data_IF_608749300814
#
_entry.id   IF_608749300814
#
_cell.length_a   1.000
_cell.length_b   1.000
_cell.length_c   1.000
_cell.angle_alpha   90.00
_cell.angle_beta   90.00
_cell.angle_gamma   90.00
#
_symmetry.space_group_name_H-M   'P 1'
#
loop_
_entity.id
_entity.type
_entity.pdbx_description
1 polymer ?
#
# COMPACT_ATOMS: atom_id res chain seq x y z
N UNK A 1 17.44 3.00 0.83
CA UNK A 1 16.45 3.73 1.06
C UNK A 1 15.30 2.97 1.68
N UNK A 2 14.44 4.21 2.66
CA UNK A 2 13.37 3.33 3.16
C UNK A 2 12.23 2.71 2.32
N UNK A 3 12.12 1.78 2.80
CA UNK A 3 10.23 0.85 2.26
C UNK A 3 9.04 0.90 3.20
N UNK A 4 8.52 1.09 2.01
CA UNK A 4 7.21 1.26 2.88
C UNK A 4 5.91 0.39 2.52
N UNK A 5 5.14 0.34 3.67
CA UNK A 5 4.04 -0.49 3.28
C UNK A 5 2.28 0.30 3.62
N UNK A 6 1.79 1.00 2.33
CA UNK A 6 0.61 1.69 2.52
C UNK A 6 -0.60 0.94 2.35
N UNK A 7 -1.36 1.12 3.30
CA UNK A 7 -2.62 0.12 3.83
C UNK A 7 -3.93 0.68 3.06
N UNK A 8 -5.10 0.47 1.97
CA UNK A 8 -6.17 0.63 2.05
C UNK A 8 -7.13 -0.30 2.03
N UNK A 9 -8.23 0.09 1.71
CA UNK A 9 -9.22 -1.01 2.35
C UNK A 9 -10.23 -0.65 1.21
N UNK A 10 -10.94 -1.89 0.56
CA UNK A 10 -11.59 -1.77 -0.60
C UNK A 10 -13.33 -1.38 -0.17
N UNK A 11 -13.30 -1.62 1.09
CA UNK A 11 -14.85 -1.14 2.14
C UNK A 11 -14.95 0.37 1.88
N UNK A 12 -13.85 1.66 2.03
CA UNK A 12 -14.13 2.67 1.86
C UNK A 12 -13.84 3.00 0.77
N UNK A 13 -13.08 2.13 -0.12
CA UNK A 13 -13.04 2.53 -1.74
C UNK A 13 -13.18 1.08 -2.44
N UNK A 14 -14.35 1.17 -3.08
CA UNK A 14 -15.22 -0.22 -3.59
C UNK A 14 -14.24 -0.72 -5.21
N UNK A 15 -13.53 0.44 -5.67
CA UNK A 15 -12.94 0.06 -6.44
C UNK A 15 -11.25 0.00 -6.72
N UNK A 16 -10.97 -0.25 -5.61
CA UNK A 16 -8.90 -0.21 -5.45
C UNK A 16 -8.80 -1.47 -5.96
N UNK A 17 -8.94 -2.69 -6.40
CA UNK A 17 -8.46 -3.44 -7.01
C UNK A 17 -8.28 -3.26 -8.50
N UNK A 18 -9.75 -2.65 -9.14
CA UNK A 18 -9.62 -1.98 -10.46
C UNK A 18 -8.63 -0.83 -10.65
N UNK A 19 -8.42 0.31 -9.41
CA UNK A 19 -7.95 1.27 -9.55
C UNK A 19 -6.11 0.62 -9.77
N UNK A 20 -5.90 0.00 -9.02
CA UNK A 20 -4.58 -0.94 -8.60
C UNK A 20 -4.07 -1.22 -10.60
N UNK A 21 -5.09 -2.07 -10.98
CA UNK A 21 -4.87 -3.13 -11.75
C UNK A 21 -5.22 -2.00 -13.24
N UNK A 22 -5.76 -0.70 -13.17
CA UNK A 22 -5.54 0.07 -14.40
C UNK A 22 -4.95 1.05 -14.62
N UNK A 23 -4.16 1.53 -13.59
CA UNK A 23 -2.92 3.09 -13.16
C UNK A 23 -1.78 2.27 -12.21
N UNK A 24 -1.05 2.54 -13.71
CA UNK A 24 0.25 2.50 -13.22
C UNK A 24 0.91 3.71 -12.87
N UNK A 25 0.45 5.05 -12.54
CA UNK A 25 0.78 6.21 -12.03
C UNK A 25 -0.24 6.30 -11.27
N UNK A 26 -0.28 6.18 -9.74
CA UNK A 26 -1.26 6.43 -8.74
C UNK A 26 -0.91 7.48 -7.67
N UNK A 27 -1.61 7.88 -7.16
CA UNK A 27 -1.82 8.74 -6.22
C UNK A 27 -2.67 8.44 -4.36
N UNK A 28 -1.84 8.11 -3.31
CA UNK A 28 -1.78 7.86 -2.70
C UNK A 28 -1.94 8.69 -1.30
N UNK A 29 -2.99 8.90 -0.35
CA UNK A 29 -3.16 10.10 0.84
C UNK A 29 -2.31 9.12 1.92
N UNK A 30 -1.77 10.71 2.66
CA UNK A 30 -0.83 10.38 3.81
C UNK A 30 -1.44 11.00 4.95
N UNK A 31 -2.06 10.32 5.52
CA UNK A 31 -2.79 10.55 6.65
C UNK A 31 -1.68 11.11 8.38
N UNK A 32 -0.56 10.55 8.04
CA UNK A 32 0.18 10.66 9.05
C UNK A 32 1.31 11.87 9.06
N UNK A 33 1.46 12.90 9.20
CA UNK A 33 2.59 14.08 9.39
C UNK A 33 3.80 13.63 9.32
N UNK A 34 4.41 13.35 10.34
CA UNK A 34 5.90 12.47 10.55
C UNK A 34 6.15 11.40 9.28
N UNK A 35 5.50 11.01 9.01
CA UNK A 35 5.84 9.28 7.78
C UNK A 35 5.62 10.66 6.59
N UNK A 36 4.93 11.60 6.62
CA UNK A 36 5.07 12.00 5.11
C UNK A 36 6.30 13.14 5.05
N UNK A 37 6.67 13.51 6.45
CA UNK A 37 7.61 14.03 6.21
C UNK A 37 9.54 13.51 5.87
N UNK A 38 8.88 12.30 5.89
CA UNK A 38 10.38 10.71 6.07
C UNK A 38 10.36 10.00 4.31
N UNK A 39 9.23 10.69 3.61
CA UNK A 39 9.01 9.88 2.63
C UNK A 39 9.72 10.94 0.90
N UNK A 40 10.51 10.24 0.42
CA UNK A 40 11.46 10.60 -0.51
C UNK A 40 10.96 10.26 -1.67
N UNK A 41 10.96 10.83 -3.28
CA UNK A 41 11.41 10.05 -4.00
C UNK A 41 12.23 8.78 -4.21
N UNK A 42 11.80 7.55 -5.20
CA UNK A 42 12.98 6.26 -5.31
C UNK A 42 12.32 5.96 -4.02
N UNK A 43 11.91 5.73 -3.19
CA UNK A 43 11.91 5.04 -1.41
C UNK A 43 10.78 3.71 -2.57
N UNK A 44 11.23 2.88 -2.14
CA UNK A 44 10.11 1.49 -2.22
C UNK A 44 9.02 1.36 -1.30
N UNK A 45 7.88 0.90 -1.92
CA UNK A 45 6.46 0.89 -1.86
C UNK A 45 5.68 -0.62 -2.12
N UNK A 46 5.31 -1.10 -1.01
CA UNK A 46 4.25 -2.47 -0.92
C UNK A 46 2.74 -1.81 -1.00
N UNK A 47 1.89 -2.26 -1.88
CA UNK A 47 0.38 -1.60 -0.94
C UNK A 47 -0.48 -2.88 -0.07
N UNK A 48 -0.46 -2.80 0.61
CA UNK A 48 -1.51 -3.77 1.94
C UNK A 48 -3.23 -3.47 1.34
N UNK A 49 -3.87 -4.67 0.49
CA UNK A 49 -5.42 -4.42 0.78
C UNK A 49 -5.62 -5.09 2.41
N UNK A 50 -6.43 -4.33 3.03
CA UNK A 50 -7.56 -5.15 3.62
C UNK A 50 -8.52 -5.83 3.29
N UNK A 51 -8.80 -6.86 4.58
CA UNK A 51 -10.09 -7.93 3.60
C UNK A 51 -11.23 -6.91 3.28
N UNK A 52 -11.43 -5.90 3.48
CA UNK A 52 -12.71 -4.96 3.18
C UNK A 52 -13.90 -5.93 3.21
N UNK A 53 -14.75 -6.81 2.72
CA UNK A 53 -16.02 -7.18 2.94
C UNK A 53 -15.81 -8.80 2.35
N UNK A 54 -14.50 -9.17 2.07
CA UNK A 54 -14.29 -10.42 1.82
C UNK A 54 -13.07 -10.80 2.55
N UNK A 55 -13.37 -11.43 3.13
CA UNK A 55 -12.68 -12.37 4.42
C UNK A 55 -11.45 -13.15 3.74
N UNK A 56 -10.06 -12.90 4.05
CA UNK A 56 -9.08 -13.70 3.66
C UNK A 56 -8.19 -13.05 2.03
N UNK A 57 -8.61 -12.05 1.77
CA UNK A 57 -7.79 -11.20 0.59
C UNK A 57 -7.58 -10.35 0.77
N UNK A 58 -7.09 -10.13 2.35
CA UNK A 58 -5.77 -9.10 2.68
C UNK A 58 -4.94 -9.73 2.80
N UNK A 59 -3.79 -8.56 2.89
CA UNK A 59 -2.09 -8.85 2.38
C UNK A 59 -1.53 -7.48 1.21
N UNK A 60 -0.55 -8.13 0.88
CA UNK A 60 0.25 -7.40 0.35
C UNK A 60 -0.32 -7.47 -1.14
N UNK A 61 -0.40 -6.73 -2.22
CA UNK A 61 -1.36 -7.07 -3.73
C UNK A 61 -0.48 -5.87 -4.49
N UNK A 62 0.59 -5.30 -4.18
CA UNK A 62 1.27 -4.48 -5.31
C UNK A 62 2.70 -4.04 -4.82
N UNK A 63 3.85 -3.36 -5.97
CA UNK A 63 4.64 -3.03 -5.54
C UNK A 63 4.95 -1.86 -6.36
N UNK A 64 5.87 -0.93 -6.22
CA UNK A 64 6.40 0.24 -7.05
C UNK A 64 7.14 1.14 -5.85
N UNK A 65 7.09 2.58 -6.53
CA UNK A 65 8.28 3.32 -6.37
C UNK A 65 7.56 4.45 -6.08
N UNK A 66 7.79 5.51 -4.94
CA UNK A 66 7.33 6.60 -4.70
C UNK A 66 7.94 8.21 -6.08
N UNK A 67 7.27 8.48 -6.19
CA UNK A 67 7.83 9.62 -7.66
C UNK A 67 7.79 10.93 -7.15
N UNK A 68 7.58 11.29 -5.96
CA UNK A 68 7.24 12.58 -5.35
C UNK A 68 7.63 12.82 -3.88
N UNK A 69 8.01 13.90 -3.63
CA UNK A 69 7.98 14.67 -2.09
C UNK A 69 6.27 14.06 -1.63
N UNK A 70 5.88 14.22 -0.36
CA UNK A 70 4.67 14.42 -0.07
C UNK A 70 3.91 15.91 0.30
N UNK A 71 3.06 16.19 -0.85
CA UNK A 71 2.34 17.51 -1.11
C UNK A 71 0.79 17.53 -0.64
N UNK A 72 0.77 18.92 -0.16
CA UNK A 72 -0.80 19.06 -0.45
C UNK A 72 -1.59 19.63 -1.29
N UNK A 73 -1.84 18.20 -1.95
CA UNK A 73 -2.76 18.63 -3.14
C UNK A 73 -4.50 19.15 -2.84
N UNK A 74 -4.87 20.36 -3.73
CA UNK A 74 -5.89 20.45 -3.20
C UNK A 74 -6.84 19.53 -4.01
N UNK A 75 -8.17 18.67 -3.48
CA UNK A 75 -9.11 17.99 -4.35
C UNK A 75 -9.48 18.43 -5.49
N UNK A 76 -9.45 18.16 -6.53
CA UNK A 76 -9.62 18.62 -7.62
C UNK A 76 -10.75 17.53 -8.59
N UNK A 77 -11.04 16.73 -7.88
CA UNK A 77 -11.71 15.38 -8.47
C UNK A 77 -10.77 15.09 -9.32
N UNK A 78 -9.84 15.26 -10.42
CA UNK A 78 -9.77 15.07 -11.76
C UNK A 78 -8.64 13.38 -11.75
N UNK A 79 -8.64 13.17 -10.50
CA UNK A 79 -7.98 11.28 -11.07
C UNK A 79 -8.06 10.39 -9.46
N UNK A 80 -8.62 10.90 -8.53
CA UNK A 80 -8.51 9.96 -7.31
C UNK A 80 -10.22 9.81 -6.23
N UNK A 81 -9.91 7.99 -6.66
CA UNK A 81 -10.20 7.71 -5.21
C UNK A 81 -11.26 7.62 -4.49
N UNK A 82 -12.35 9.00 -4.49
CA UNK A 82 -13.34 8.94 -3.37
C UNK A 82 -14.40 9.83 -4.30
N UNK A 83 -15.53 9.37 -4.31
CA UNK A 83 -17.07 9.98 -4.14
C UNK A 83 -17.37 10.93 -3.19
N UNK A 84 -16.38 12.08 -3.08
CA UNK A 84 -16.50 12.71 -2.01
C UNK A 84 -16.36 13.99 -2.67
N UNK A 85 -17.35 15.02 -1.93
CA UNK A 85 -17.29 16.34 -2.00
C UNK A 85 -15.60 17.18 -1.88
N UNK A 86 -15.46 18.08 -2.38
CA UNK A 86 -14.07 18.61 -2.46
C UNK A 86 -13.70 18.47 -0.89
N UNK A 87 -12.69 17.85 -0.57
CA UNK A 87 -12.23 17.19 0.79
C UNK A 87 -11.21 18.53 1.52
N UNK A 88 -11.08 18.21 2.79
CA UNK A 88 -9.62 18.68 3.65
C UNK A 88 -8.52 18.40 2.83
N UNK A 89 -7.39 19.17 2.63
CA UNK A 89 -6.27 19.02 1.98
C UNK A 89 -5.34 18.08 3.08
N UNK A 90 -5.37 16.77 2.56
CA UNK A 90 -4.16 15.68 3.34
C UNK A 90 -3.24 15.63 2.22
N UNK A 91 -2.29 15.80 2.77
CA UNK A 91 -1.14 15.02 2.51
C UNK A 91 -0.60 13.93 1.55
N UNK A 92 -0.24 13.97 0.05
CA UNK A 92 -0.17 12.94 -1.05
C UNK A 92 1.34 12.61 -1.34
N UNK A 93 1.03 11.62 -2.03
CA UNK A 93 2.47 11.42 -2.32
C UNK A 93 1.71 10.19 -3.82
N UNK A 94 2.56 10.60 -5.13
CA UNK A 94 1.81 10.09 -6.01
C UNK A 94 3.52 8.40 -6.38
N UNK A 95 2.70 7.45 -6.74
CA UNK A 95 3.58 5.83 -6.96
C UNK A 95 3.35 5.47 -8.37
N UNK A 96 4.52 5.24 -8.88
CA UNK A 96 4.69 4.48 -9.92
C UNK A 96 4.49 2.83 -9.27
N UNK A 97 3.41 2.00 -9.91
CA UNK A 97 3.26 0.71 -9.92
C UNK A 97 4.27 -0.41 -10.89
N UNK A 98 4.83 -1.13 -10.24
CA UNK A 98 5.78 -2.22 -11.21
C UNK A 98 5.49 -3.38 -11.47
N UNK A 99 4.35 -3.73 -10.51
CA UNK A 99 3.78 -5.19 -10.33
C UNK A 99 2.41 -5.11 -9.03
N UNK A 100 1.46 -5.76 -9.76
CA UNK A 100 0.67 -5.64 -9.39
C UNK A 100 -0.22 -7.36 -9.74
N UNK A 101 -0.54 -8.02 -8.08
CA UNK A 101 -1.02 -8.93 -7.74
C UNK A 101 -1.83 -8.90 -7.00
N UNK A 102 -3.07 -9.11 -7.34
CA UNK A 102 -4.49 -9.17 -6.59
C UNK A 102 -4.88 -10.61 -5.93
N UNK A 103 -4.29 -11.52 -6.79
CA UNK A 103 -4.93 -12.55 -5.88
C UNK A 103 -4.03 -13.85 -5.86
N UNK A 104 -4.17 -14.78 -4.89
CA UNK A 104 -2.77 -15.49 -4.53
C UNK A 104 -2.65 -16.45 -6.21
N UNK A 105 -3.65 -16.70 -7.35
CA UNK A 105 -3.24 -17.28 -8.46
C UNK A 105 -1.93 -16.32 -8.67
N UNK A 106 -2.03 -15.09 -8.93
CA UNK A 106 -1.05 -14.24 -9.49
C UNK A 106 0.02 -13.76 -8.82
N UNK A 107 0.39 -14.32 -7.37
CA UNK A 107 1.09 -14.23 -6.61
C UNK A 107 1.22 -13.45 -5.50
N UNK A 108 0.20 -12.85 -5.52
CA UNK A 108 0.15 -11.57 -3.63
C UNK A 108 0.37 -12.71 -2.50
N UNK A 109 1.03 -11.74 -1.83
CA UNK A 109 1.65 -12.58 -0.49
C UNK A 109 0.20 -12.08 0.80
N UNK A 110 -0.28 -13.16 1.08
CA UNK A 110 -1.92 -12.75 1.89
C UNK A 110 -1.55 -12.62 3.45
N UNK A 111 -2.06 -11.89 3.90
CA UNK A 111 -2.19 -11.46 5.27
C UNK A 111 -1.87 -12.99 6.07
N UNK A 112 -2.74 -14.42 5.91
CA UNK A 112 -2.54 -15.89 6.07
C UNK A 112 -1.15 -16.55 6.46
N UNK A 113 -0.42 -15.98 5.05
CA UNK A 113 0.89 -16.29 4.67
C UNK A 113 2.12 -15.65 6.02
N UNK A 114 1.83 -14.21 6.00
CA UNK A 114 2.72 -13.69 6.81
C UNK A 114 1.77 -13.61 8.68
N UNK A 115 1.27 -13.85 8.75
CA UNK A 115 0.73 -14.60 10.17
C UNK A 115 1.71 -15.88 10.46
N UNK A 116 1.73 -16.33 9.30
CA UNK A 116 2.96 -18.23 9.59
C UNK A 116 4.04 -17.88 9.30
N UNK A 117 4.20 -16.25 9.01
CA UNK A 117 5.70 -16.31 8.82
C UNK A 117 6.52 -15.98 10.34
N UNK A 118 7.98 -16.69 10.67
CA UNK A 118 8.33 -16.49 11.79
C UNK A 118 9.33 -14.68 11.62
N UNK A 119 9.07 -14.49 10.52
CA UNK A 119 9.75 -12.94 10.78
C UNK A 119 8.94 -12.22 10.95
N UNK A 120 7.62 -11.87 9.84
CA UNK A 120 6.49 -11.47 9.70
C UNK A 120 5.41 -11.33 10.44
N UNK A 121 5.06 -12.28 11.56
CA UNK A 121 4.21 -12.14 11.89
C UNK A 121 3.61 -11.57 13.06
N UNK A 122 4.64 -10.56 13.58
CA UNK A 122 4.45 -9.36 14.79
C UNK A 122 4.48 -8.04 13.66
N UNK A 123 4.21 -7.98 12.27
CA UNK A 123 4.07 -6.78 11.72
C UNK A 123 3.10 -5.77 12.03
N UNK A 124 3.22 -4.72 12.61
CA UNK A 124 2.18 -3.55 12.94
C UNK A 124 1.28 -3.82 12.22
N UNK A 125 0.84 -3.80 10.58
CA UNK A 125 0.03 -4.24 9.96
C UNK A 125 -0.70 -5.18 9.76
N UNK A 126 0.03 -6.08 10.54
CA UNK A 126 -0.78 -7.73 11.15
C UNK A 126 -1.34 -8.00 11.77
N UNK A 127 -0.94 -7.35 12.77
CA UNK A 127 -1.68 -7.26 14.81
C UNK A 127 -2.32 -6.38 14.92
N UNK A 128 -2.02 -4.77 13.91
CA UNK A 128 -2.87 -3.47 14.48
C UNK A 128 -2.96 -2.81 13.58
N UNK A 129 -3.90 -2.92 12.29
CA UNK A 129 -4.03 -2.57 10.96
C UNK A 129 -4.54 -1.23 11.37
N UNK A 130 -4.38 -0.22 12.48
CA UNK A 130 -4.55 1.01 12.10
C UNK A 130 -4.39 2.14 11.70
N UNK A 131 -3.31 2.14 11.17
CA UNK A 131 -2.42 3.12 10.83
C UNK A 131 -2.87 2.63 9.37
N UNK A 132 -2.52 3.34 8.51
CA UNK A 132 -2.27 4.32 6.78
C UNK A 132 -1.17 3.68 6.15
N UNK A 133 -0.09 4.24 6.61
CA UNK A 133 1.35 3.92 6.23
C UNK A 133 2.32 3.39 7.22
N UNK A 134 2.80 2.81 7.06
CA UNK A 134 4.16 2.00 7.83
C UNK A 134 5.59 2.00 7.33
N UNK A 135 6.23 2.59 8.34
CA UNK A 135 7.97 2.20 7.35
C UNK A 135 8.27 1.23 8.04
N UNK A 136 8.89 0.44 6.85
CA UNK A 136 8.99 -1.18 7.09
C UNK A 136 10.58 -1.27 8.01
N UNK A 137 11.28 -1.89 8.70
CA UNK A 137 12.26 -1.61 9.31
C UNK A 137 13.15 -2.77 8.60
N UNK A 138 14.11 -3.08 8.26
CA UNK A 138 15.22 -3.53 7.59
C UNK A 138 15.08 -5.15 7.33
N UNK A 139 14.40 -6.08 8.49
CA UNK A 139 14.32 -7.26 8.47
C UNK A 139 13.39 -7.39 7.56
N UNK A 140 12.28 -6.73 8.03
CA UNK A 140 10.46 -6.70 7.21
C UNK A 140 10.86 -6.63 5.91
N UNK A 141 11.55 -6.02 5.59
CA UNK A 141 11.98 -5.22 3.90
C UNK A 141 12.35 -6.58 3.22
N UNK A 142 13.21 -6.87 3.36
CA UNK A 142 14.11 -8.18 3.20
C UNK A 142 13.27 -9.37 2.89
N UNK A 143 12.62 -9.59 4.04
CA UNK A 143 11.90 -10.66 3.98
C UNK A 143 10.50 -10.87 3.14
N UNK A 144 10.28 -9.39 3.16
CA UNK A 144 8.28 -9.16 2.22
C UNK A 144 9.34 -9.45 0.81
N UNK A 145 10.33 -8.47 0.50
CA UNK A 145 11.02 -8.96 -0.77
C UNK A 145 11.70 -9.70 -1.38
N UNK A 146 12.17 -11.09 -0.80
CA UNK A 146 12.20 -12.66 -0.34
C UNK A 146 10.85 -13.52 -1.08
N UNK A 147 9.74 -13.03 -0.10
CA UNK A 147 8.28 -13.54 -0.59
C UNK A 147 7.51 -12.92 -1.72
N UNK A 148 7.74 -12.09 -1.86
CA UNK A 148 7.06 -11.01 -3.19
C UNK A 148 8.21 -11.59 -4.28
N UNK A 149 9.26 -11.73 -4.28
CA UNK A 149 9.88 -12.58 -5.65
C UNK A 149 9.85 -14.05 -5.88
N UNK A 150 9.89 -14.68 -4.83
CA UNK A 150 9.37 -16.11 -4.59
C UNK A 150 8.03 -16.60 -4.98
N UNK A 151 6.94 -15.60 -4.66
CA UNK A 151 5.72 -15.96 -5.22
C UNK A 151 5.24 -15.27 -6.56
N UNK A 152 6.31 -14.88 -7.21
CA UNK A 152 5.88 -14.87 -9.19
C UNK A 152 5.63 -15.98 -9.75
N UNK A 153 4.60 -15.76 -10.66
CA UNK A 153 4.53 -17.47 -10.84
C UNK A 153 4.98 -16.99 -12.42
#
# INVERSE_FOLDING_TARGET
MPTWLFQGSPKDFPSFDNYLRNYAEISWHVRQKRAAEEMYPDDEVYIWRLDGNRPGTGGIVAHGILTTEARIIPDEGRKRWVRHQPGPTVPSIDITLDDVRLTPEEGCVTRTALLQDAELWNMHVVQSPHLTNYKLTSEEEERIARLWRAAKR
#
